data_IF_995776133585
#
_entry.id   IF_995776133585
#
_cell.length_a   1.000
_cell.length_b   1.000
_cell.length_c   1.000
_cell.angle_alpha   90.00
_cell.angle_beta   90.00
_cell.angle_gamma   90.00
#
_symmetry.space_group_name_H-M   'P 1'
#
loop_
_entity.id
_entity.type
_entity.pdbx_description
1 polymer ?
#
# COMPACT_ATOMS: atom_id res chain seq x y z
N UNK A 1 17.56 -13.14 -23.17
CA UNK A 1 17.33 -13.69 -21.56
C UNK A 1 16.94 -13.38 -21.18
N UNK A 2 16.19 -14.59 -20.30
CA UNK A 2 15.11 -14.20 -19.23
C UNK A 2 15.57 -13.75 -17.86
N UNK A 3 15.48 -12.41 -17.12
CA UNK A 3 15.88 -11.59 -16.62
C UNK A 3 15.86 -12.24 -15.05
N UNK A 4 14.94 -13.43 -14.87
CA UNK A 4 14.66 -14.22 -13.71
C UNK A 4 15.81 -15.30 -14.00
N UNK A 5 16.56 -15.60 -14.49
CA UNK A 5 17.57 -16.93 -14.59
C UNK A 5 18.77 -16.74 -13.73
N UNK A 6 18.64 -17.81 -12.78
CA UNK A 6 20.04 -17.88 -11.82
C UNK A 6 20.87 -18.35 -12.92
N UNK A 7 22.15 -17.97 -11.96
CA UNK A 7 23.85 -18.00 -12.39
C UNK A 7 24.36 -19.68 -12.54
N UNK A 8 23.67 -19.94 -11.67
CA UNK A 8 23.71 -21.81 -11.84
C UNK A 8 23.22 -22.14 -13.21
N UNK A 9 22.16 -22.10 -13.55
CA UNK A 9 21.30 -22.31 -14.89
C UNK A 9 22.27 -21.99 -15.68
N UNK A 10 22.40 -20.46 -16.21
CA UNK A 10 23.72 -19.99 -16.89
C UNK A 10 25.15 -20.59 -17.16
N UNK A 11 25.42 -21.06 -16.12
CA UNK A 11 26.52 -21.83 -16.05
C UNK A 11 26.19 -23.03 -16.93
N UNK A 12 24.88 -23.56 -16.63
CA UNK A 12 24.71 -25.41 -17.40
C UNK A 12 24.91 -24.80 -18.55
N UNK A 13 23.70 -23.82 -19.44
CA UNK A 13 23.80 -23.60 -20.76
C UNK A 13 24.79 -23.21 -21.35
N UNK A 14 25.51 -22.12 -20.68
CA UNK A 14 26.59 -21.51 -21.28
C UNK A 14 27.82 -22.14 -21.22
N UNK A 15 28.17 -23.04 -20.11
CA UNK A 15 29.59 -23.94 -20.20
C UNK A 15 30.15 -23.06 -18.96
N UNK A 16 30.81 -21.57 -19.00
CA UNK A 16 31.55 -20.69 -17.68
C UNK A 16 30.62 -21.35 -16.45
N UNK A 17 31.67 -20.90 -15.99
CA UNK A 17 31.78 -21.26 -14.23
C UNK A 17 30.21 -20.05 -13.24
N UNK A 18 30.16 -20.73 -12.71
CA UNK A 18 28.88 -19.55 -12.04
C UNK A 18 29.57 -18.41 -11.85
N UNK A 19 30.71 -18.51 -10.71
CA UNK A 19 31.29 -17.18 -10.78
C UNK A 19 32.24 -16.08 -12.08
N UNK A 20 32.46 -16.75 -12.91
CA UNK A 20 32.52 -16.08 -14.28
C UNK A 20 31.30 -15.62 -14.86
N UNK A 21 30.06 -15.96 -14.78
CA UNK A 21 28.81 -15.63 -15.12
C UNK A 21 28.32 -13.98 -13.80
N UNK A 22 29.22 -14.48 -12.82
CA UNK A 22 28.99 -13.31 -12.04
C UNK A 22 29.67 -12.36 -11.94
N UNK A 23 31.07 -12.38 -12.52
CA UNK A 23 32.09 -11.46 -12.76
C UNK A 23 31.71 -10.50 -14.08
N UNK A 24 30.90 -11.57 -15.41
CA UNK A 24 30.54 -10.95 -16.17
C UNK A 24 29.27 -9.92 -16.43
N UNK A 25 28.36 -10.30 -15.31
CA UNK A 25 26.62 -9.60 -15.08
C UNK A 25 27.37 -8.58 -14.15
N UNK A 26 29.09 -8.24 -13.26
CA UNK A 26 29.19 -7.01 -12.75
C UNK A 26 30.04 -6.10 -13.93
N UNK A 27 30.59 -6.97 -14.65
CA UNK A 27 31.18 -6.32 -15.72
C UNK A 27 30.40 -5.47 -16.62
N UNK A 28 29.30 -5.64 -16.87
CA UNK A 28 28.16 -5.19 -17.35
C UNK A 28 27.25 -4.77 -16.98
N UNK A 29 27.64 -4.14 -15.27
CA UNK A 29 26.75 -3.01 -14.22
C UNK A 29 25.39 -3.70 -14.38
N UNK A 30 25.39 -5.16 -14.33
CA UNK A 30 23.86 -5.58 -13.97
C UNK A 30 24.46 -5.97 -11.95
N UNK A 31 22.87 -5.96 -11.49
CA UNK A 31 22.63 -5.73 -10.24
C UNK A 31 21.59 -7.06 -10.04
N UNK A 32 21.83 -8.18 -9.10
CA UNK A 32 20.58 -8.96 -8.58
C UNK A 32 19.70 -7.92 -7.86
N UNK A 33 17.92 -7.53 -8.03
CA UNK A 33 17.82 -6.58 -7.54
C UNK A 33 16.24 -7.77 -7.39
N UNK A 34 15.29 -7.93 -5.84
CA UNK A 34 14.22 -8.17 -5.76
C UNK A 34 13.40 -7.53 -6.51
N UNK A 35 12.22 -8.63 -7.19
CA UNK A 35 10.62 -8.22 -7.59
C UNK A 35 10.39 -6.88 -6.81
N UNK A 36 9.59 -6.28 -7.24
CA UNK A 36 8.41 -5.59 -6.68
C UNK A 36 7.15 -6.40 -6.78
N UNK A 37 6.57 -6.02 -5.42
CA UNK A 37 4.99 -6.70 -4.95
C UNK A 37 4.28 -5.71 -5.91
N UNK A 38 3.55 -5.67 -6.69
CA UNK A 38 2.17 -4.96 -7.29
C UNK A 38 1.15 -5.23 -6.08
N UNK A 39 -0.31 -4.56 -6.11
CA UNK A 39 -1.35 -5.03 -5.77
C UNK A 39 -2.39 -5.95 -6.18
N UNK A 40 -2.34 -6.15 -7.67
CA UNK A 40 -3.20 -6.87 -8.40
C UNK A 40 -2.72 -6.53 -10.34
N UNK A 41 -2.26 -7.58 -10.63
CA UNK A 41 -2.59 -8.07 -12.12
C UNK A 41 -3.39 -6.77 -13.18
N UNK A 42 -3.56 -5.94 -13.78
CA UNK A 42 -4.62 -5.12 -14.71
C UNK A 42 -4.50 -5.99 -15.86
N UNK A 43 -5.70 -5.88 -16.08
CA UNK A 43 -6.61 -6.23 -17.21
C UNK A 43 -6.39 -4.95 -18.12
N UNK A 44 -5.97 -4.95 -19.39
CA UNK A 44 -5.97 -4.09 -19.78
C UNK A 44 -6.62 -2.67 -19.64
N UNK A 45 -8.35 -3.10 -19.82
CA UNK A 45 -9.42 -1.83 -19.44
C UNK A 45 -9.49 -1.30 -18.42
N UNK A 46 -8.73 -1.79 -17.52
CA UNK A 46 -8.33 -0.86 -16.11
C UNK A 46 -7.32 0.06 -16.14
N UNK A 47 -6.27 -0.70 -16.59
CA UNK A 47 -5.14 -0.16 -16.93
C UNK A 47 -5.48 1.42 -17.79
N UNK A 48 -5.71 1.42 -18.72
CA UNK A 48 -6.41 2.20 -19.66
C UNK A 48 -6.98 3.51 -19.28
N UNK A 49 -8.07 2.93 -18.20
CA UNK A 49 -9.22 3.69 -16.94
C UNK A 49 -8.27 4.69 -16.42
N UNK A 50 -6.86 4.05 -16.07
CA UNK A 50 -6.61 4.65 -14.73
C UNK A 50 -5.78 5.31 -15.33
N UNK A 51 -5.19 5.35 -16.38
CA UNK A 51 -4.51 6.65 -17.42
C UNK A 51 -5.23 8.10 -17.56
N UNK A 52 -6.13 6.90 -18.32
CA UNK A 52 -7.56 8.30 -18.66
C UNK A 52 -7.89 9.27 -17.09
N UNK A 53 -8.31 8.50 -16.01
CA UNK A 53 -8.77 9.18 -15.09
C UNK A 53 -7.08 10.44 -14.70
N UNK A 54 -5.87 9.47 -14.66
CA UNK A 54 -4.67 10.00 -14.54
C UNK A 54 -4.72 11.74 -15.36
N UNK A 55 -4.95 11.53 -16.50
CA UNK A 55 -5.08 12.59 -17.46
C UNK A 55 -5.48 13.83 -17.15
N UNK A 56 -6.94 13.13 -17.02
CA UNK A 56 -8.07 14.20 -16.92
C UNK A 56 -7.74 15.04 -15.43
N UNK A 57 -7.37 14.02 -14.31
CA UNK A 57 -7.24 14.72 -12.97
C UNK A 57 -5.96 15.98 -13.03
N UNK A 58 -4.91 15.23 -14.06
CA UNK A 58 -3.56 16.22 -14.19
C UNK A 58 -4.10 17.74 -15.31
N UNK A 59 -4.87 17.50 -15.87
CA UNK A 59 -5.48 18.82 -16.73
C UNK A 59 -6.61 19.44 -15.93
N UNK A 60 -6.60 18.88 -15.07
CA UNK A 60 -7.20 19.90 -14.37
C UNK A 60 -6.52 21.30 -14.27
N UNK A 61 -6.93 22.20 -13.83
CA UNK A 61 -6.38 23.63 -13.75
C UNK A 61 -5.42 24.07 -12.58
N UNK A 62 -5.12 22.73 -11.91
CA UNK A 62 -3.94 22.91 -10.65
C UNK A 62 -4.12 23.93 -9.93
N UNK A 63 -5.57 24.74 -9.48
CA UNK A 63 -5.45 25.40 -8.27
C UNK A 63 -5.43 25.01 -7.18
N UNK A 64 -4.67 25.26 -6.59
CA UNK A 64 -3.98 24.53 -4.89
C UNK A 64 -5.34 24.24 -4.50
N UNK A 65 -6.67 25.62 -4.60
CA UNK A 65 -7.65 25.08 -4.06
C UNK A 65 -8.31 23.32 -4.45
N UNK A 66 -8.30 23.47 -5.72
CA UNK A 66 -9.04 21.91 -6.08
C UNK A 66 -8.33 20.39 -4.70
N UNK A 67 -6.76 20.57 -4.44
CA UNK A 67 -6.43 19.75 -3.75
C UNK A 67 -7.07 20.27 -2.37
N UNK A 68 -6.76 21.49 -1.81
CA UNK A 68 -6.80 21.88 -0.82
C UNK A 68 -8.39 21.51 -0.36
N UNK A 69 -9.13 21.55 -1.01
CA UNK A 69 -11.07 21.19 -1.04
C UNK A 69 -10.86 19.81 -0.96
N UNK A 70 -9.87 18.94 -1.32
CA UNK A 70 -9.69 17.64 -1.57
C UNK A 70 -9.57 16.65 0.26
N UNK A 71 -10.93 15.55 0.29
CA UNK A 71 -10.69 15.17 1.01
C UNK A 71 -10.46 13.46 1.00
N UNK A 72 -9.69 13.05 1.81
CA UNK A 72 -9.67 11.18 1.68
C UNK A 72 -9.42 10.43 2.45
N UNK A 73 -10.62 9.55 2.51
CA UNK A 73 -10.97 8.59 3.21
C UNK A 73 -10.53 7.49 3.35
N UNK A 74 -10.16 6.81 4.15
CA UNK A 74 -9.89 5.13 3.88
C UNK A 74 -9.88 4.45 5.16
N UNK A 75 -10.51 2.82 5.27
CA UNK A 75 -9.78 2.11 6.16
C UNK A 75 -8.41 1.41 6.20
N UNK A 76 -8.04 1.08 7.38
CA UNK A 76 -6.99 0.25 7.82
C UNK A 76 -7.21 -0.59 9.13
N UNK A 77 -6.89 -2.12 8.16
CA UNK A 77 -6.59 -2.99 9.42
C UNK A 77 -4.91 -2.59 10.61
N UNK A 78 -5.43 -2.46 11.49
CA UNK A 78 -4.71 -2.08 12.56
C UNK A 78 -4.45 -3.43 13.48
N UNK A 79 -2.94 -4.28 13.38
CA UNK A 79 -2.69 -5.27 14.06
C UNK A 79 -2.02 -4.99 15.67
N UNK A 80 -2.71 -5.70 17.04
CA UNK A 80 -2.46 -5.03 18.35
C UNK A 80 -0.67 -5.08 18.28
N UNK A 81 -0.38 -6.50 17.77
CA UNK A 81 0.71 -6.55 17.33
C UNK A 81 1.52 -7.01 16.25
N UNK A 82 2.43 -6.17 16.27
CA UNK A 82 3.59 -5.76 15.02
C UNK A 82 4.80 -6.59 15.22
N UNK A 83 5.04 -7.99 14.78
CA UNK A 83 6.32 -8.69 14.72
C UNK A 83 7.75 -8.05 14.36
N UNK A 84 8.77 -7.72 15.05
CA UNK A 84 9.29 -7.19 14.52
C UNK A 84 10.31 -8.33 13.39
N UNK A 85 10.49 -7.97 12.54
CA UNK A 85 11.02 -8.96 11.22
C UNK A 85 12.70 -8.35 11.04
N UNK A 86 12.94 -7.55 11.21
CA UNK A 86 14.60 -7.11 10.97
C UNK A 86 15.65 -7.72 11.45
N UNK A 87 16.66 -7.48 10.38
CA UNK A 87 17.98 -8.29 10.82
C UNK A 87 18.55 -8.40 12.39
N UNK A 88 19.01 -9.15 12.22
CA UNK A 88 20.06 -9.13 13.67
C UNK A 88 21.00 -9.28 13.46
N UNK A 89 22.11 -8.35 13.94
CA UNK A 89 23.63 -8.70 13.43
C UNK A 89 23.76 -9.53 14.43
N UNK A 90 24.85 -10.82 13.87
CA UNK A 90 25.22 -11.83 14.80
C UNK A 90 26.22 -12.34 14.47
N UNK A 91 27.09 -13.00 15.55
CA UNK A 91 28.16 -13.98 14.85
C UNK A 91 28.46 -15.19 13.84
N UNK A 92 29.24 -15.26 13.11
CA UNK A 92 29.37 -16.12 11.81
C UNK A 92 28.71 -17.42 12.08
N UNK A 93 28.46 -17.99 13.74
CA UNK A 93 27.96 -19.14 13.88
C UNK A 93 26.52 -19.19 15.27
N UNK A 94 26.37 -17.79 14.99
CA UNK A 94 25.34 -17.52 16.43
C UNK A 94 24.04 -17.99 15.70
N UNK A 95 22.94 -18.87 16.43
CA UNK A 95 21.86 -18.95 15.91
C UNK A 95 21.02 -17.94 15.72
N UNK A 96 20.12 -17.21 14.91
CA UNK A 96 18.95 -16.65 15.26
C UNK A 96 18.04 -16.23 16.20
N UNK A 97 17.62 -15.07 16.65
CA UNK A 97 16.69 -15.63 17.80
C UNK A 97 15.16 -15.56 17.19
N UNK A 98 14.32 -16.77 17.44
CA UNK A 98 13.15 -16.84 16.56
C UNK A 98 12.39 -15.75 16.99
N UNK A 99 11.69 -15.05 15.63
CA UNK A 99 10.63 -14.29 16.19
C UNK A 99 9.00 -14.75 15.53
N UNK A 100 8.07 -15.07 16.47
CA UNK A 100 7.16 -15.61 16.56
C UNK A 100 6.45 -14.69 14.85
N UNK A 101 5.77 -15.46 14.06
CA UNK A 101 5.09 -14.91 13.03
C UNK A 101 3.75 -14.73 13.53
N UNK A 102 3.49 -13.55 12.94
CA UNK A 102 1.99 -13.26 13.07
C UNK A 102 1.26 -13.85 12.78
N UNK A 103 -0.21 -14.23 13.70
CA UNK A 103 -0.93 -15.60 13.19
C UNK A 103 -1.78 -14.42 12.69
N UNK A 104 -3.20 -15.12 11.37
CA UNK A 104 -3.93 -14.82 10.85
C UNK A 104 -5.20 -13.89 11.31
N UNK A 105 -5.12 -14.39 12.60
CA UNK A 105 -6.67 -14.58 13.40
C UNK A 105 -6.07 -13.60 14.59
N UNK A 106 -4.95 -13.05 14.90
CA UNK A 106 -4.59 -12.17 15.50
C UNK A 106 -5.12 -10.99 15.94
N UNK A 107 -5.42 -10.57 17.54
CA UNK A 107 -6.55 -9.08 17.60
C UNK A 107 -5.67 -7.89 16.96
N UNK A 108 -7.08 -7.39 16.09
CA UNK A 108 -6.63 -5.99 15.04
C UNK A 108 -8.14 -5.43 15.51
N UNK A 109 -7.74 -3.72 15.53
CA UNK A 109 -8.69 -3.01 14.66
C UNK A 109 -8.63 -2.79 13.73
N UNK A 110 -10.05 -2.41 13.06
CA UNK A 110 -9.65 -1.66 11.99
C UNK A 110 -10.01 0.50 12.15
N UNK A 111 -9.20 1.12 11.65
CA UNK A 111 -9.35 2.71 12.05
C UNK A 111 -10.26 3.23 10.62
N UNK A 112 -10.76 3.34 10.40
CA UNK A 112 -10.92 4.55 9.69
C UNK A 112 -10.59 6.04 10.04
N UNK A 113 -10.20 6.83 8.67
CA UNK A 113 -9.80 8.11 8.30
C UNK A 113 -9.98 9.01 7.56
N UNK A 114 -10.44 9.82 8.02
CA UNK A 114 -10.60 11.14 7.04
C UNK A 114 -9.86 12.34 7.61
N UNK A 115 -8.86 12.51 5.80
CA UNK A 115 -7.89 13.65 6.11
C UNK A 115 -7.85 14.56 4.77
N UNK A 116 -7.00 15.85 5.17
CA UNK A 116 -7.16 16.64 4.49
C UNK A 116 -5.39 16.38 3.98
N UNK A 117 -5.19 17.50 3.37
CA UNK A 117 -3.76 17.95 2.95
C UNK A 117 -3.15 18.19 3.80
N UNK A 118 -3.45 18.88 5.42
CA UNK A 118 -2.56 19.80 6.29
C UNK A 118 -3.25 18.52 7.16
N UNK A 119 -3.74 17.67 7.77
CA UNK A 119 -4.20 17.01 9.24
C UNK A 119 -5.27 15.64 8.86
N UNK A 120 -5.30 15.01 10.04
CA UNK A 120 -6.35 13.88 10.18
C UNK A 120 -7.58 14.89 10.65
N UNK A 121 -8.92 14.97 10.04
CA UNK A 121 -9.84 15.56 10.50
C UNK A 121 -10.68 15.22 11.63
N UNK A 122 -11.16 13.52 11.24
CA UNK A 122 -12.08 12.74 11.95
C UNK A 122 -11.18 11.48 11.81
N UNK A 123 -11.41 10.48 13.27
CA UNK A 123 -11.32 9.23 13.08
C UNK A 123 -11.94 8.17 13.93
N UNK A 124 -12.31 7.20 13.54
CA UNK A 124 -13.31 6.12 14.45
C UNK A 124 -12.09 5.16 14.55
N UNK A 125 -12.37 4.34 15.40
CA UNK A 125 -11.96 2.91 15.41
C UNK A 125 -12.88 1.66 16.00
N UNK A 126 -13.07 0.99 14.59
CA UNK A 126 -14.09 -0.11 14.47
C UNK A 126 -13.54 -1.42 15.37
N UNK A 127 -13.98 -1.91 16.74
CA UNK A 127 -13.48 -2.83 17.23
C UNK A 127 -13.63 -4.17 16.56
N UNK A 128 -12.28 -5.23 16.36
CA UNK A 128 -12.63 -6.43 15.92
C UNK A 128 -14.12 -6.97 16.11
N UNK A 129 -14.23 -8.06 15.08
CA UNK A 129 -15.60 -8.17 14.87
C UNK A 129 -16.77 -7.78 14.84
N UNK A 130 -16.90 -6.20 14.72
CA UNK A 130 -17.61 -5.63 13.60
C UNK A 130 -17.15 -5.14 12.28
N UNK A 131 -17.35 -5.73 11.38
CA UNK A 131 -17.77 -5.81 9.90
C UNK A 131 -18.49 -3.94 9.65
N UNK A 132 -17.61 -3.28 8.85
CA UNK A 132 -18.48 -1.84 8.06
C UNK A 132 -19.32 -2.18 7.40
N UNK A 133 -20.71 -2.22 7.49
CA UNK A 133 -21.65 -2.33 6.25
C UNK A 133 -22.48 -1.27 6.43
N UNK A 134 -23.49 -0.79 4.98
CA UNK A 134 -23.99 0.51 4.88
C UNK A 134 -24.70 1.31 5.72
N UNK A 135 -24.98 0.76 6.90
CA UNK A 135 -25.84 1.62 8.10
C UNK A 135 -24.37 2.34 8.74
N UNK A 136 -23.70 1.12 9.16
CA UNK A 136 -22.64 1.60 10.06
C UNK A 136 -21.48 2.94 9.23
N UNK A 137 -21.92 2.48 7.68
CA UNK A 137 -20.80 3.42 7.09
C UNK A 137 -21.68 4.75 6.82
N UNK A 138 -23.34 4.72 6.78
CA UNK A 138 -24.09 6.34 6.90
C UNK A 138 -23.70 6.90 8.37
N UNK A 139 -24.04 6.13 9.13
CA UNK A 139 -23.83 6.80 10.20
C UNK A 139 -22.12 7.56 10.70
N UNK A 140 -21.34 6.79 9.82
CA UNK A 140 -19.73 7.41 9.99
C UNK A 140 -19.53 8.63 9.19
N UNK A 141 -20.27 8.75 8.34
CA UNK A 141 -20.34 9.97 7.69
C UNK A 141 -21.31 11.10 7.66
N UNK A 142 -21.75 11.02 8.64
CA UNK A 142 -22.85 11.90 9.32
C UNK A 142 -22.18 12.30 10.41
N UNK A 143 -21.24 11.38 11.41
CA UNK A 143 -20.15 11.62 12.17
C UNK A 143 -19.35 12.71 11.94
N UNK A 144 -18.50 12.66 10.54
CA UNK A 144 -17.38 13.01 9.38
C UNK A 144 -18.19 14.06 9.53
N UNK A 145 -19.42 14.20 8.47
CA UNK A 145 -19.50 15.47 8.04
C UNK A 145 -20.03 16.81 9.10
N UNK A 146 -20.16 16.04 10.62
CA UNK A 146 -20.66 17.67 11.64
C UNK A 146 -18.87 17.74 11.61
N UNK A 147 -17.64 17.12 12.26
CA UNK A 147 -16.43 17.14 12.78
C UNK A 147 -16.25 17.90 11.59
N UNK A 148 -16.71 17.78 10.49
CA UNK A 148 -15.73 18.80 8.88
C UNK A 148 -16.05 19.95 9.07
N UNK A 149 -17.95 19.99 9.09
CA UNK A 149 -18.49 21.39 9.13
C UNK A 149 -18.12 22.16 9.99
N UNK A 150 -17.46 22.01 11.41
CA UNK A 150 -16.97 22.89 12.49
C UNK A 150 -15.64 23.18 11.70
N UNK A 151 -14.70 22.84 11.15
CA UNK A 151 -13.44 22.81 10.71
C UNK A 151 -13.19 23.60 9.66
N UNK A 152 -14.21 23.36 8.27
CA UNK A 152 -14.30 23.65 7.16
C UNK A 152 -15.28 24.03 7.03
N UNK A 153 -15.97 25.39 6.92
CA UNK A 153 -17.61 26.01 6.38
C UNK A 153 -17.80 25.50 4.58
N UNK A 154 -16.30 25.40 3.92
CA UNK A 154 -16.25 25.59 2.67
C UNK A 154 -16.81 24.41 2.09
N UNK A 155 -16.91 24.05 0.68
CA UNK A 155 -17.18 23.21 -0.51
C UNK A 155 -16.21 22.38 -0.19
N UNK A 156 -16.31 20.96 -0.01
CA UNK A 156 -15.18 19.56 -0.10
C UNK A 156 -15.35 19.08 -0.94
N UNK A 157 -14.35 17.79 -1.39
CA UNK A 157 -14.52 17.29 -2.48
C UNK A 157 -13.73 15.38 -1.68
N UNK A 158 -15.01 15.00 -1.47
CA UNK A 158 -14.36 13.39 -0.77
C UNK A 158 -14.17 12.15 -2.23
N UNK A 159 -12.45 11.71 -1.56
CA UNK A 159 -11.68 10.96 -2.30
C UNK A 159 -11.94 9.17 -1.35
N UNK A 160 -12.95 8.58 -1.68
CA UNK A 160 -12.98 7.10 -1.02
C UNK A 160 -12.83 6.34 -2.04
N UNK A 161 -12.53 4.79 -1.68
CA UNK A 161 -12.31 3.82 -2.65
C UNK A 161 -14.10 3.30 -2.93
N UNK A 162 -14.07 2.50 -3.89
CA UNK A 162 -15.27 1.76 -4.64
C UNK A 162 -15.57 0.44 -3.89
N UNK A 163 -15.41 0.33 -2.38
CA UNK A 163 -15.97 -1.38 -1.78
C UNK A 163 -17.51 -1.05 -1.91
N UNK A 164 -18.28 -2.06 -1.44
CA UNK A 164 -19.60 -2.19 -1.58
C UNK A 164 -20.39 -1.88 -0.50
N UNK A 165 -19.65 -1.66 0.52
CA UNK A 165 -20.77 -0.48 1.69
C UNK A 165 -20.84 1.11 1.56
N UNK A 166 -19.83 1.59 0.15
CA UNK A 166 -19.68 3.15 0.31
C UNK A 166 -20.09 3.26 -1.00
N UNK A 167 -21.07 2.52 -1.43
CA UNK A 167 -21.46 2.41 -3.23
C UNK A 167 -23.08 2.48 -3.05
#
# INVERSE_FOLDING_TARGET
>A
MNPTTSTCKLSEELGPSKDTICRAFHKLQKTYKNSREVPFELIPQHGNQRVEIGKTLLENPQDLQFFKCKMACGEKWVHLRNSDHRKQWLDVRQSVEPVAKQGRFEKKFMIYVLRNFQQVIHFEIILQGRSVNSKIYCEQLDRMYASLKSKYPALVNLQQDNATPLT
#
